data_IF_550838590175
#
_entry.id   IF_550838590175
#
_cell.length_a   1.000
_cell.length_b   1.000
_cell.length_c   1.000
_cell.angle_alpha   90.00
_cell.angle_beta   90.00
_cell.angle_gamma   90.00
#
_symmetry.space_group_name_H-M   'P 1'
#
loop_
_entity.id
_entity.type
_entity.pdbx_description
1 polymer ?
#
# COMPACT_ATOMS: atom_id res chain seq x y z
N UNK A 1 1.64 -47.45 57.48
CA UNK A 1 2.33 -46.11 56.73
C UNK A 1 1.11 -46.25 54.98
N UNK A 2 -0.04 -46.43 55.54
CA UNK A 2 -1.09 -46.56 54.40
C UNK A 2 -2.14 -45.37 53.97
N UNK A 3 -3.12 -45.24 55.52
CA UNK A 3 -3.78 -44.20 55.23
C UNK A 3 -3.31 -42.35 54.77
N UNK A 4 -2.38 -42.06 55.37
CA UNK A 4 -1.77 -40.92 55.36
C UNK A 4 -1.55 -40.46 53.80
N UNK A 5 -0.54 -41.22 53.03
CA UNK A 5 -0.59 -41.24 52.03
C UNK A 5 -1.73 -41.53 50.63
N UNK A 6 -2.72 -42.18 51.51
CA UNK A 6 -4.13 -42.79 50.47
C UNK A 6 -5.24 -41.06 50.36
N UNK A 7 -4.74 -40.61 52.02
CA UNK A 7 -5.19 -38.68 51.84
C UNK A 7 -4.27 -38.01 50.62
N UNK A 8 -3.28 -38.27 51.10
CA UNK A 8 -2.52 -36.70 49.75
C UNK A 8 -2.73 -37.11 48.70
N UNK A 9 -3.25 -38.45 48.48
CA UNK A 9 -3.35 -38.73 46.72
C UNK A 9 -4.39 -38.42 46.55
N UNK A 10 -5.83 -38.31 47.29
CA UNK A 10 -7.20 -38.09 47.07
C UNK A 10 -6.71 -35.95 47.11
N UNK A 11 -6.09 -35.33 48.17
CA UNK A 11 -6.28 -34.41 47.92
C UNK A 11 -5.80 -33.29 46.69
N UNK A 12 -4.66 -34.47 46.71
CA UNK A 12 -3.47 -33.88 44.99
C UNK A 12 -4.46 -33.72 44.02
N UNK A 13 -5.45 -35.36 43.50
CA UNK A 13 -6.31 -35.53 42.65
C UNK A 13 -7.46 -34.34 42.87
N UNK A 14 -8.03 -34.01 43.88
CA UNK A 14 -9.08 -33.21 43.81
C UNK A 14 -8.44 -31.71 43.42
N UNK A 15 -7.33 -31.47 44.09
CA UNK A 15 -6.52 -29.87 43.79
C UNK A 15 -6.45 -30.32 41.97
N UNK A 16 -6.42 -31.08 41.26
CA UNK A 16 -5.60 -31.49 40.12
C UNK A 16 -7.04 -31.44 39.24
N UNK A 17 -8.44 -31.87 39.65
CA UNK A 17 -9.50 -31.31 39.27
C UNK A 17 -10.28 -30.07 39.17
N UNK A 18 -9.89 -29.11 40.53
CA UNK A 18 -10.01 -28.34 40.75
C UNK A 18 -9.09 -27.16 39.83
N UNK A 19 -7.85 -27.16 39.52
CA UNK A 19 -7.39 -26.70 38.14
C UNK A 19 -8.11 -27.15 36.81
N UNK A 20 -7.95 -28.05 36.48
CA UNK A 20 -8.76 -28.62 35.36
C UNK A 20 -10.23 -27.90 35.10
N UNK A 21 -11.13 -27.57 36.37
CA UNK A 21 -12.32 -27.04 36.26
C UNK A 21 -12.16 -25.44 36.62
N UNK A 22 -11.11 -25.19 36.97
CA UNK A 22 -10.54 -23.12 36.93
C UNK A 22 -9.60 -23.50 35.81
N UNK A 23 -9.64 -23.34 34.46
CA UNK A 23 -9.02 -23.20 33.52
C UNK A 23 -10.01 -22.14 32.82
N UNK A 24 -9.43 -20.53 33.07
CA UNK A 24 -10.12 -20.13 32.35
C UNK A 24 -10.64 -19.84 31.07
N UNK A 25 -11.93 -19.60 31.30
CA UNK A 25 -12.93 -20.11 29.79
C UNK A 25 -12.31 -18.96 28.55
N UNK A 26 -11.30 -19.73 27.96
CA UNK A 26 -10.92 -18.60 26.93
C UNK A 26 -12.37 -17.56 26.42
N UNK A 27 -11.48 -16.27 26.85
CA UNK A 27 -13.01 -15.08 26.01
C UNK A 27 -13.53 -15.65 25.04
N UNK A 28 -14.88 -15.64 24.62
CA UNK A 28 -15.34 -16.52 23.91
C UNK A 28 -15.83 -15.14 22.97
N UNK A 29 -14.90 -14.35 22.88
CA UNK A 29 -14.70 -13.13 21.80
C UNK A 29 -14.22 -13.41 20.16
N UNK A 30 -13.50 -14.47 20.05
CA UNK A 30 -12.75 -14.26 18.37
C UNK A 30 -13.34 -14.90 17.29
N UNK A 31 -14.71 -15.11 17.41
CA UNK A 31 -15.29 -15.75 16.15
C UNK A 31 -15.64 -14.69 14.95
N UNK A 32 -15.30 -13.55 14.96
CA UNK A 32 -15.42 -12.37 14.01
C UNK A 32 -14.18 -11.88 13.62
N UNK A 33 -12.96 -12.54 13.24
CA UNK A 33 -11.73 -12.43 12.55
C UNK A 33 -11.35 -13.14 11.59
N UNK A 34 -11.84 -13.09 10.14
CA UNK A 34 -10.90 -13.91 9.42
C UNK A 34 -10.13 -12.87 8.66
N UNK A 35 -9.35 -13.43 8.06
CA UNK A 35 -7.80 -13.00 7.09
C UNK A 35 -8.79 -12.91 5.54
N UNK A 36 -9.16 -12.17 5.27
CA UNK A 36 -9.25 -11.97 3.74
C UNK A 36 -8.42 -11.71 3.52
N UNK A 37 -8.01 -12.51 1.57
CA UNK A 37 -6.88 -11.79 0.71
C UNK A 37 -7.89 -11.18 -0.24
N UNK A 38 -6.94 -10.09 -0.90
CA UNK A 38 -7.49 -9.23 -1.41
C UNK A 38 -7.75 -9.93 -2.56
N UNK A 39 -9.55 -9.50 -3.16
CA UNK A 39 -9.86 -10.06 -4.55
C UNK A 39 -9.57 -9.14 -5.66
N UNK A 40 -9.55 -7.99 -5.43
CA UNK A 40 -9.82 -7.14 -6.51
C UNK A 40 -8.15 -6.06 -6.69
N UNK A 41 -7.25 -6.27 -8.00
CA UNK A 41 -5.71 -5.95 -7.89
C UNK A 41 -6.33 -5.05 -9.29
N UNK A 42 -6.06 -3.68 -8.77
CA UNK A 42 -6.16 -2.59 -9.93
C UNK A 42 -4.91 -2.90 -10.91
N UNK A 43 -4.74 -2.89 -11.97
CA UNK A 43 -4.43 -3.05 -13.24
C UNK A 43 -4.40 -2.22 -14.00
N UNK A 44 -5.19 -1.36 -14.22
CA UNK A 44 -5.52 0.15 -14.37
C UNK A 44 -4.79 1.57 -14.38
N UNK A 45 -3.74 1.99 -15.23
CA UNK A 45 -2.61 2.75 -14.56
C UNK A 45 -3.96 4.08 -13.80
N UNK A 46 -5.05 4.25 -14.48
CA UNK A 46 -5.63 5.18 -14.00
C UNK A 46 -6.33 5.22 -12.43
N UNK A 47 -6.54 3.88 -11.85
CA UNK A 47 -6.63 3.72 -9.96
C UNK A 47 -5.53 4.17 -9.40
N UNK A 48 -5.53 5.47 -8.85
CA UNK A 48 -4.23 6.01 -7.91
C UNK A 48 -4.88 5.47 -6.38
N UNK A 49 -5.50 4.63 -6.19
CA UNK A 49 -5.45 4.20 -5.14
C UNK A 49 -4.10 3.56 -4.58
N UNK A 50 -3.93 4.21 -3.55
CA UNK A 50 -2.27 3.13 -3.32
C UNK A 50 -3.27 2.13 -1.99
N UNK A 51 -2.77 0.81 -2.53
CA UNK A 51 -3.27 -0.29 -2.07
C UNK A 51 -2.18 -0.82 -0.63
N UNK A 52 -2.75 -1.10 0.65
CA UNK A 52 -2.04 -1.28 1.83
C UNK A 52 -1.31 -2.97 1.75
N UNK A 53 -0.42 -2.67 2.15
CA UNK A 53 0.76 -4.00 2.07
C UNK A 53 0.80 -5.01 3.54
N UNK A 54 0.29 -6.09 2.68
CA UNK A 54 0.26 -7.18 3.68
C UNK A 54 1.37 -6.89 4.69
N UNK A 55 1.31 -6.90 6.15
CA UNK A 55 2.63 -6.70 7.18
C UNK A 55 3.25 -8.41 7.20
N UNK A 56 2.66 -9.47 6.91
CA UNK A 56 3.39 -10.63 7.10
C UNK A 56 3.79 -11.02 5.74
N UNK A 57 5.14 -11.66 5.74
CA UNK A 57 5.54 -11.67 4.12
C UNK A 57 5.08 -13.36 3.61
N UNK A 58 4.56 -14.18 4.47
CA UNK A 58 3.69 -15.08 3.68
C UNK A 58 2.54 -14.80 3.33
N UNK A 59 1.90 -13.88 3.70
CA UNK A 59 0.69 -13.24 3.65
C UNK A 59 0.91 -12.39 1.90
N UNK A 60 2.01 -11.41 1.83
CA UNK A 60 1.98 -11.39 0.85
C UNK A 60 2.87 -12.26 -0.33
N UNK A 61 3.80 -13.13 0.13
CA UNK A 61 3.64 -13.75 -0.96
C UNK A 61 2.56 -15.01 -1.47
N UNK A 62 1.35 -14.99 -0.99
CA UNK A 62 -0.17 -15.57 -1.26
C UNK A 62 -0.53 -13.99 -1.92
N UNK A 63 -0.47 -13.29 -1.76
CA UNK A 63 -1.36 -12.40 -2.55
C UNK A 63 -0.58 -11.79 -3.56
N UNK A 64 0.52 -11.95 -3.69
CA UNK A 64 1.34 -12.00 -5.21
C UNK A 64 1.03 -12.54 -5.96
N UNK A 65 1.59 -14.43 -5.42
CA UNK A 65 1.14 -15.76 -6.53
C UNK A 65 -0.48 -15.40 -7.11
N UNK A 66 -1.63 -15.21 -6.22
CA UNK A 66 -2.89 -14.68 -6.64
C UNK A 66 -3.57 -13.64 -7.85
N UNK A 67 -2.13 -12.31 -7.56
CA UNK A 67 -2.46 -11.09 -8.07
C UNK A 67 -1.51 -11.38 -9.68
N UNK A 68 -0.64 -12.39 -10.00
CA UNK A 68 0.12 -12.67 -10.66
C UNK A 68 -0.51 -13.49 -11.39
N UNK A 69 -1.80 -14.48 -11.24
CA UNK A 69 -2.45 -15.69 -11.72
C UNK A 69 -3.83 -14.47 -12.48
N UNK A 70 -4.18 -13.45 -11.88
CA UNK A 70 -5.19 -12.49 -11.91
C UNK A 70 -4.68 -11.80 -13.38
N UNK A 71 -3.50 -11.66 -13.04
CA UNK A 71 -2.88 -10.28 -14.69
C UNK A 71 -2.45 -11.48 -15.56
N UNK A 72 -1.74 -12.41 -15.41
CA UNK A 72 -1.78 -13.23 -16.71
C UNK A 72 -3.19 -14.31 -17.75
N UNK A 73 -4.17 -13.92 -16.37
CA UNK A 73 -5.48 -14.36 -17.45
C UNK A 73 -6.26 -12.92 -17.76
N UNK A 74 -5.66 -11.65 -17.72
CA UNK A 74 -5.63 -10.52 -18.27
C UNK A 74 -5.15 -9.99 -19.19
N UNK A 75 -4.13 -10.59 -19.09
CA UNK A 75 -2.92 -10.49 -20.41
C UNK A 75 -3.10 -10.98 -21.47
N UNK A 76 -3.14 -12.66 -20.82
CA UNK A 76 -3.92 -13.31 -22.21
C UNK A 76 -5.08 -12.90 -23.31
N UNK A 77 -6.28 -12.48 -22.14
CA UNK A 77 -7.70 -12.51 -22.51
C UNK A 77 -7.68 -10.74 -23.58
N UNK A 78 -6.54 -10.13 -23.53
CA UNK A 78 -6.59 -8.95 -23.93
C UNK A 78 -5.12 -9.19 -25.08
N UNK A 79 -4.29 -9.76 -25.28
CA UNK A 79 -3.03 -9.83 -26.43
C UNK A 79 -3.63 -11.35 -27.28
N UNK A 80 -4.19 -12.69 -26.91
CA UNK A 80 -4.68 -13.31 -27.43
C UNK A 80 -6.01 -13.87 -27.64
N UNK A 81 -7.03 -13.07 -27.91
CA UNK A 81 -8.34 -13.19 -27.48
C UNK A 81 -9.19 -14.38 -28.16
N UNK A 82 -7.83 -14.51 -29.72
CA UNK A 82 -8.14 -15.87 -30.36
C UNK A 82 -7.73 -17.41 -29.90
N UNK A 83 -7.01 -17.56 -28.83
CA UNK A 83 -6.43 -18.46 -27.88
C UNK A 83 -7.79 -18.69 -27.06
N UNK A 84 -8.31 -17.95 -26.29
CA UNK A 84 -9.43 -18.05 -24.92
C UNK A 84 -10.54 -18.52 -25.78
N UNK A 85 -11.18 -18.12 -27.04
CA UNK A 85 -11.89 -18.37 -27.93
C UNK A 85 -11.77 -20.07 -28.74
N UNK A 86 -10.84 -20.78 -28.64
CA UNK A 86 -10.22 -22.13 -29.54
C UNK A 86 -9.60 -22.98 -28.76
N UNK A 87 -9.86 -23.33 -26.70
CA UNK A 87 -9.28 -24.04 -26.17
C UNK A 87 -10.26 -24.86 -25.67
N UNK A 88 -11.46 -25.03 -25.39
CA UNK A 88 -12.18 -26.53 -24.74
C UNK A 88 -12.09 -27.36 -25.80
N UNK A 89 -10.63 -28.00 -25.90
CA UNK A 89 -10.79 -28.95 -26.13
C UNK A 89 -11.61 -30.24 -25.42
N UNK A 90 -12.00 -30.94 -25.69
CA UNK A 90 -12.80 -31.74 -24.93
C UNK A 90 -12.36 -32.94 -23.93
N UNK A 91 -11.29 -32.75 -22.94
CA UNK A 91 -10.10 -33.58 -22.23
C UNK A 91 -9.57 -33.06 -21.27
N UNK A 92 -9.00 -32.36 -21.42
CA UNK A 92 -8.27 -31.62 -20.41
C UNK A 92 -8.72 -30.47 -19.06
N UNK A 93 -8.51 -31.49 -18.32
CA UNK A 93 -9.29 -30.77 -16.95
C UNK A 93 -9.14 -29.30 -16.99
N UNK A 94 -10.16 -28.63 -16.49
CA UNK A 94 -10.05 -27.48 -16.36
C UNK A 94 -9.71 -27.25 -14.77
N UNK A 95 -8.96 -27.00 -14.73
CA UNK A 95 -7.49 -26.95 -13.18
C UNK A 95 -9.09 -26.04 -12.49
N UNK A 96 -9.26 -26.26 -11.32
CA UNK A 96 -9.83 -26.01 -10.30
C UNK A 96 -9.59 -24.33 -9.83
N UNK A 97 -9.61 -23.92 -10.70
CA UNK A 97 -9.04 -22.49 -9.97
C UNK A 97 -9.62 -21.81 -8.64
N UNK A 98 -10.65 -21.71 -9.04
CA UNK A 98 -11.57 -21.37 -7.50
C UNK A 98 -11.07 -21.74 -6.07
N UNK A 99 -10.69 -23.31 -6.11
CA UNK A 99 -9.87 -24.27 -5.31
C UNK A 99 -9.11 -23.60 -4.79
N UNK A 100 -7.94 -23.40 -5.73
CA UNK A 100 -6.24 -22.37 -5.13
C UNK A 100 -7.12 -21.51 -4.20
N UNK A 101 -7.24 -20.44 -4.44
CA UNK A 101 -7.60 -19.31 -3.49
C UNK A 101 -8.02 -19.37 -2.64
N UNK A 102 -9.86 -20.58 -2.52
CA UNK A 102 -10.49 -20.97 -1.45
C UNK A 102 -9.61 -21.90 -0.53
N UNK A 103 -8.99 -22.83 -1.15
CA UNK A 103 -7.57 -23.19 0.03
C UNK A 103 -6.32 -22.18 0.52
N UNK A 104 -6.44 -21.11 -0.13
CA UNK A 104 -5.29 -20.07 0.53
C UNK A 104 -5.75 -19.36 1.61
N UNK A 105 -7.36 -18.96 1.43
CA UNK A 105 -7.71 -18.06 2.72
C UNK A 105 -8.09 -19.53 3.43
N UNK A 106 -8.97 -20.44 2.72
CA UNK A 106 -9.04 -21.59 4.29
C UNK A 106 -7.70 -22.09 5.00
N UNK A 107 -6.55 -21.88 4.37
CA UNK A 107 -5.17 -21.94 5.02
C UNK A 107 -4.79 -20.66 6.06
N UNK A 108 -4.96 -19.57 5.17
CA UNK A 108 -4.87 -18.52 6.11
C UNK A 108 -5.77 -18.61 8.23
N UNK A 109 -6.92 -18.98 7.82
CA UNK A 109 -8.28 -18.97 9.05
C UNK A 109 -7.56 -20.52 9.49
N UNK A 110 -7.64 -21.69 9.54
CA UNK A 110 -6.88 -22.51 9.66
C UNK A 110 -5.91 -22.51 10.88
N UNK A 111 -6.47 -22.00 12.23
CA UNK A 111 -5.57 -22.01 13.24
C UNK A 111 -4.82 -23.07 13.60
N UNK A 112 -5.01 -24.88 12.78
CA UNK A 112 -3.86 -25.56 13.13
C UNK A 112 -2.55 -25.22 12.16
N UNK A 113 -3.10 -24.34 10.85
CA UNK A 113 -2.07 -24.76 10.03
C UNK A 113 -1.57 -23.09 10.00
N UNK A 114 -2.09 -22.09 9.93
CA UNK A 114 -1.80 -20.74 10.36
C UNK A 114 -2.03 -20.22 11.40
N UNK A 115 -1.10 -19.77 12.80
CA UNK A 115 -1.17 -19.33 13.98
C UNK A 115 -0.67 -17.90 13.58
N UNK A 116 -1.44 -17.20 13.77
CA UNK A 116 -0.75 -15.31 13.36
C UNK A 116 -0.25 -15.32 14.90
N UNK A 117 -0.32 -15.69 15.97
CA UNK A 117 0.35 -15.45 17.07
C UNK A 117 1.53 -16.29 16.93
N UNK A 118 1.52 -17.42 16.60
CA UNK A 118 2.99 -17.88 16.41
C UNK A 118 3.98 -17.04 15.03
N UNK A 119 2.81 -16.77 13.94
CA UNK A 119 3.75 -15.99 13.32
C UNK A 119 4.40 -14.70 13.44
N UNK A 120 3.49 -13.70 14.32
CA UNK A 120 4.40 -12.75 15.04
C UNK A 120 5.34 -12.99 16.19
N UNK A 121 5.74 -14.15 16.82
CA UNK A 121 6.63 -14.59 17.45
C UNK A 121 7.91 -14.75 16.50
N UNK A 122 7.61 -14.82 14.99
CA UNK A 122 8.68 -15.13 14.67
C UNK A 122 9.44 -13.96 13.77
N UNK A 123 8.33 -13.00 13.80
CA UNK A 123 8.13 -11.61 13.21
C UNK A 123 8.94 -11.10 13.66
N UNK A 124 8.78 -10.60 15.41
CA UNK A 124 9.36 -9.65 16.17
C UNK A 124 10.87 -9.83 16.09
N UNK A 125 11.94 -10.29 16.66
CA UNK A 125 12.72 -10.60 16.19
C UNK A 125 13.52 -10.46 14.85
N UNK A 126 12.61 -9.85 13.99
CA UNK A 126 13.07 -9.29 12.39
C UNK A 126 12.61 -8.01 12.12
N UNK A 127 11.96 -7.14 13.37
CA UNK A 127 11.15 -6.00 13.39
C UNK A 127 12.50 -5.56 14.04
N UNK A 128 12.27 -5.59 15.26
CA UNK A 128 13.32 -5.04 16.10
C UNK A 128 14.93 -5.17 16.34
N UNK A 129 15.17 -4.28 15.41
CA UNK A 129 16.32 -4.75 14.87
C UNK A 129 17.55 -3.40 14.94
N UNK A 130 17.62 -1.73 15.02
CA UNK A 130 17.49 -0.67 15.64
C UNK A 130 16.78 0.51 16.67
N UNK A 131 17.46 0.12 17.92
CA UNK A 131 18.36 -0.68 18.40
C UNK A 131 17.53 -2.22 19.13
N UNK A 132 18.53 -3.08 18.56
CA UNK A 132 17.44 -4.71 19.09
C UNK A 132 17.65 -4.23 20.88
N UNK A 133 16.47 -3.65 21.28
CA UNK A 133 15.95 -3.50 22.50
C UNK A 133 14.94 -4.18 23.85
N UNK A 134 13.86 -4.92 22.84
CA UNK A 134 13.24 -6.02 22.67
C UNK A 134 11.80 -5.24 22.85
N UNK A 135 11.88 -4.08 22.05
CA UNK A 135 10.43 -3.63 21.52
C UNK A 135 10.38 -3.40 20.02
N UNK A 136 9.59 -3.27 19.53
CA UNK A 136 9.29 -2.31 18.38
C UNK A 136 8.61 -0.86 17.99
N UNK A 137 9.49 -0.38 17.78
CA UNK A 137 9.44 1.12 17.23
C UNK A 137 8.94 1.48 16.26
N UNK A 138 7.84 2.61 15.99
CA UNK A 138 7.22 3.11 15.09
C UNK A 138 7.99 3.15 13.90
N UNK A 139 9.51 3.81 14.22
CA UNK A 139 10.20 3.89 12.97
C UNK A 139 10.66 2.24 12.58
N UNK A 140 10.80 1.39 13.55
CA UNK A 140 11.11 0.06 13.09
C UNK A 140 9.61 -0.77 11.80
N UNK A 141 8.53 -0.30 12.86
CA UNK A 141 7.58 -0.35 12.12
C UNK A 141 7.24 -0.11 10.36
N UNK A 142 7.61 1.06 10.31
CA UNK A 142 8.01 2.03 9.27
C UNK A 142 8.89 1.57 8.41
N UNK A 143 10.21 0.89 8.60
CA UNK A 143 11.07 0.69 7.98
C UNK A 143 10.54 -0.82 7.62
N UNK A 144 9.81 -1.49 8.19
CA UNK A 144 9.34 -3.03 7.87
C UNK A 144 8.14 -3.33 6.80
N UNK A 145 7.54 -2.14 6.84
CA UNK A 145 6.38 -1.83 6.23
C UNK A 145 6.73 -1.48 4.63
N UNK A 146 7.80 -0.37 4.54
CA UNK A 146 8.08 0.08 3.57
C UNK A 146 8.97 -0.39 2.76
N UNK A 147 9.57 -1.85 3.56
CA UNK A 147 10.77 -2.52 3.06
C UNK A 147 9.31 -4.29 2.53
N UNK A 148 8.42 -3.80 2.81
CA UNK A 148 7.33 -4.92 2.32
C UNK A 148 6.90 -4.09 1.06
N UNK A 149 6.73 -2.82 0.85
CA UNK A 149 6.05 -1.93 -0.09
C UNK A 149 7.03 -1.81 -1.30
N UNK A 150 8.28 -1.71 -1.47
CA UNK A 150 9.36 -2.21 -1.96
C UNK A 150 9.50 -2.82 -2.62
N UNK A 151 9.04 -4.60 -2.41
CA UNK A 151 9.12 -5.64 -2.62
C UNK A 151 7.99 -6.01 -3.63
N UNK A 152 6.62 -5.00 -3.17
CA UNK A 152 5.41 -5.82 -3.66
C UNK A 152 5.73 -4.76 -5.12
N UNK A 153 5.81 -3.16 -5.33
CA UNK A 153 6.07 -2.22 -6.25
C UNK A 153 7.26 -3.32 -7.16
N UNK A 154 8.48 -3.29 -6.48
CA UNK A 154 9.34 -4.05 -7.83
C UNK A 154 9.23 -4.85 -8.19
N UNK A 155 8.08 -5.96 -7.47
CA UNK A 155 7.69 -7.26 -8.45
C UNK A 155 6.92 -6.83 -9.52
N UNK A 156 6.25 -5.50 -9.22
CA UNK A 156 5.22 -5.31 -10.15
C UNK A 156 5.77 -4.70 -11.40
N UNK A 157 6.53 -3.75 -10.72
CA UNK A 157 7.42 -3.32 -12.13
C UNK A 157 8.26 -4.39 -12.90
N UNK A 158 8.52 -5.01 -12.69
CA UNK A 158 9.67 -6.43 -13.41
C UNK A 158 8.53 -7.02 -14.17
N UNK A 159 7.49 -7.24 -14.07
CA UNK A 159 6.56 -7.67 -14.70
C UNK A 159 6.07 -6.96 -15.67
N UNK A 160 5.84 -5.72 -15.47
CA UNK A 160 5.76 -4.76 -16.51
C UNK A 160 6.73 -4.82 -17.74
N UNK A 161 8.12 -4.56 -17.07
CA UNK A 161 9.66 -4.37 -18.11
C UNK A 161 9.28 -5.72 -18.76
N UNK A 162 8.94 -7.05 -18.33
CA UNK A 162 9.07 -8.09 -19.08
C UNK A 162 7.61 -8.18 -19.93
N UNK A 163 6.79 -6.83 -20.25
CA UNK A 163 5.81 -6.98 -21.37
C UNK A 163 6.27 -5.78 -22.29
N UNK A 164 7.44 -5.17 -21.91
CA UNK A 164 7.84 -3.68 -22.53
C UNK A 164 9.03 -4.18 -23.04
N UNK A 165 10.17 -4.52 -22.75
CA UNK A 165 11.29 -5.23 -22.98
C UNK A 165 10.47 -6.33 -23.93
N UNK A 166 10.66 -6.13 -25.29
CA UNK A 166 10.54 -6.57 -26.50
C UNK A 166 11.60 -7.71 -27.07
N UNK A 167 12.76 -6.84 -26.60
CA UNK A 167 14.34 -7.70 -27.29
C UNK A 167 15.06 -8.63 -26.42
N UNK A 168 14.13 -8.52 -25.14
CA UNK A 168 14.91 -9.07 -24.03
C UNK A 168 16.06 -8.76 -23.16
N UNK A 169 16.53 -7.68 -23.70
CA UNK A 169 18.10 -7.16 -22.96
C UNK A 169 17.50 -6.68 -21.43
N UNK A 170 17.16 -6.95 -21.05
CA UNK A 170 16.68 -6.10 -19.78
C UNK A 170 16.20 -4.87 -18.99
N UNK A 171 16.47 -3.87 -20.49
CA UNK A 171 16.40 -3.08 -20.77
C UNK A 171 14.96 -2.36 -21.35
N UNK A 172 14.11 -0.86 -20.89
CA UNK A 172 13.51 -0.49 -21.86
C UNK A 172 13.87 0.40 -22.56
N UNK A 173 13.51 0.94 -24.23
CA UNK A 173 14.02 1.90 -24.91
C UNK A 173 12.42 2.80 -25.01
N UNK A 174 12.55 4.11 -25.16
CA UNK A 174 11.81 4.70 -25.42
C UNK A 174 10.35 4.19 -26.50
N UNK A 175 11.32 3.59 -27.64
CA UNK A 175 10.44 3.03 -28.69
C UNK A 175 9.84 1.86 -28.52
N UNK A 176 10.19 0.96 -27.08
CA UNK A 176 9.81 -0.40 -26.90
C UNK A 176 8.68 0.00 -25.93
N UNK A 177 8.48 0.98 -24.73
CA UNK A 177 6.79 1.43 -24.07
C UNK A 177 5.72 1.85 -24.79
N UNK A 178 5.84 1.95 -26.04
CA UNK A 178 4.94 2.75 -26.86
C UNK A 178 3.65 3.65 -26.49
N UNK A 179 3.25 4.40 -26.30
CA UNK A 179 1.87 5.41 -26.03
C UNK A 179 1.05 4.43 -26.14
N UNK A 180 0.17 4.22 -24.84
CA UNK A 180 -0.73 3.68 -24.56
C UNK A 180 -2.07 4.04 -25.16
N UNK A 181 -2.99 2.38 -25.82
CA UNK A 181 -3.71 1.90 -26.89
C UNK A 181 -4.45 3.20 -26.82
N UNK A 182 -5.22 4.13 -25.80
CA UNK A 182 -5.79 4.87 -26.02
C UNK A 182 -5.24 6.54 -26.41
N UNK A 183 -4.12 6.41 -26.66
CA UNK A 183 -3.49 7.72 -26.69
C UNK A 183 -3.89 7.67 -28.42
N UNK A 184 -3.42 6.44 -28.96
CA UNK A 184 -3.84 6.14 -30.69
C UNK A 184 -5.37 6.71 -30.90
N UNK A 185 -6.40 6.69 -30.19
CA UNK A 185 -7.81 6.76 -30.32
C UNK A 185 -8.67 7.59 -30.07
N UNK A 186 -7.94 8.51 -29.05
CA UNK A 186 -9.42 9.19 -28.86
C UNK A 186 -8.84 11.13 -29.45
N UNK A 187 -9.80 11.73 -29.95
CA UNK A 187 -9.99 13.15 -29.81
C UNK A 187 -9.57 13.92 -28.41
N UNK A 188 -8.94 15.14 -28.81
CA UNK A 188 -7.80 15.77 -28.27
C UNK A 188 -8.55 16.29 -26.63
N UNK A 189 -9.30 15.93 -26.24
CA UNK A 189 -10.51 17.11 -25.35
C UNK A 189 -11.28 16.17 -24.32
N UNK A 190 -11.30 14.78 -23.46
CA UNK A 190 -11.59 14.33 -22.54
C UNK A 190 -11.06 14.30 -21.09
N UNK A 191 -11.48 14.90 -20.27
CA UNK A 191 -10.51 14.62 -18.91
C UNK A 191 -10.02 13.31 -18.77
N UNK A 192 -8.42 13.49 -17.75
CA UNK A 192 -7.47 12.71 -18.01
C UNK A 192 -6.56 12.07 -19.04
N UNK A 193 -6.85 12.56 -19.99
CA UNK A 193 -5.62 12.38 -21.26
C UNK A 193 -4.50 13.51 -21.26
N UNK A 194 -4.87 14.86 -20.40
CA UNK A 194 -3.45 15.58 -20.52
C UNK A 194 -1.75 15.18 -19.56
N UNK A 195 -2.06 13.97 -18.98
CA UNK A 195 -0.96 13.46 -18.17
C UNK A 195 -0.16 12.79 -18.99
N UNK A 196 1.48 13.54 -19.05
CA UNK A 196 2.47 13.82 -19.77
C UNK A 196 2.99 12.36 -19.78
N UNK A 197 2.54 11.11 -18.60
CA UNK A 197 3.30 10.26 -17.92
C UNK A 197 4.11 9.26 -19.06
N UNK A 198 3.48 9.14 -20.31
CA UNK A 198 4.11 8.55 -21.55
C UNK A 198 5.17 9.46 -22.50
N UNK A 199 4.90 10.79 -22.13
CA UNK A 199 6.12 11.56 -23.12
C UNK A 199 7.89 11.22 -22.83
N UNK A 200 8.22 11.60 -23.73
CA UNK A 200 9.41 11.35 -23.93
C UNK A 200 10.63 12.38 -22.80
N UNK A 201 9.38 13.49 -22.25
CA UNK A 201 9.92 14.17 -21.36
C UNK A 201 9.98 13.25 -19.79
N UNK A 202 9.06 12.63 -19.68
CA UNK A 202 9.23 11.98 -18.35
C UNK A 202 10.34 10.71 -18.46
N UNK A 203 10.32 10.50 -19.24
CA UNK A 203 11.08 8.80 -19.53
C UNK A 203 12.94 9.24 -19.40
N UNK A 204 13.10 10.33 -20.22
CA UNK A 204 14.59 11.44 -20.29
C UNK A 204 14.68 11.69 -18.47
N UNK A 205 13.41 12.02 -18.03
CA UNK A 205 13.57 12.47 -16.74
C UNK A 205 14.11 11.29 -15.61
N UNK A 206 13.48 10.13 -15.67
CA UNK A 206 14.05 8.88 -14.90
C UNK A 206 14.99 8.16 -15.41
N UNK A 207 15.95 7.91 -16.70
CA UNK A 207 16.90 8.15 -17.41
C UNK A 207 18.11 8.42 -16.55
N UNK A 208 18.99 7.86 -15.88
CA UNK A 208 19.24 8.82 -14.70
C UNK A 208 20.47 9.24 -14.78
N UNK A 209 21.09 7.63 -15.65
CA UNK A 209 22.64 7.89 -16.42
C UNK A 209 22.51 8.19 -17.76
N UNK A 210 21.80 8.63 -18.28
CA UNK A 210 21.47 9.37 -19.60
C UNK A 210 21.96 8.61 -21.37
N UNK A 211 21.68 7.17 -20.91
CA UNK A 211 22.03 6.58 -21.64
C UNK A 211 20.69 6.29 -22.90
N UNK A 212 19.90 6.79 -22.51
CA UNK A 212 18.32 6.51 -23.43
C UNK A 212 18.14 5.55 -23.32
N UNK A 213 18.31 4.37 -22.28
CA UNK A 213 17.57 3.10 -22.18
C UNK A 213 16.94 2.98 -20.44
N UNK A 214 15.42 2.84 -20.17
CA UNK A 214 15.73 1.91 -18.26
C UNK A 214 16.09 1.36 -18.11
N UNK A 215 16.83 0.84 -17.16
CA UNK A 215 17.06 -0.17 -16.41
C UNK A 215 15.88 -0.43 -15.32
N UNK A 216 15.60 -1.41 -14.48
CA UNK A 216 15.43 -1.88 -13.92
C UNK A 216 14.26 -1.01 -12.52
N UNK A 217 15.64 -0.42 -11.64
CA UNK A 217 15.58 0.63 -10.89
C UNK A 217 14.78 2.06 -11.98
N UNK A 218 15.50 2.58 -12.70
CA UNK A 218 14.76 3.90 -13.69
C UNK A 218 13.39 3.62 -13.94
N UNK A 219 13.21 2.18 -14.54
CA UNK A 219 12.40 1.82 -14.74
C UNK A 219 10.70 1.93 -13.75
N UNK A 220 11.07 1.79 -12.64
CA UNK A 220 10.75 1.40 -11.25
C UNK A 220 10.56 3.03 -10.90
N UNK A 221 11.68 3.97 -10.77
CA UNK A 221 11.45 4.95 -10.46
C UNK A 221 10.35 5.93 -11.31
N UNK A 222 10.25 5.00 -12.55
CA UNK A 222 9.44 6.30 -13.79
C UNK A 222 7.94 5.76 -13.29
N UNK A 223 7.92 4.50 -12.86
CA UNK A 223 6.67 4.19 -12.83
C UNK A 223 6.02 4.70 -11.26
N UNK A 224 7.05 4.96 -10.04
CA UNK A 224 6.51 5.02 -8.76
C UNK A 224 7.83 6.61 -8.89
N UNK A 225 7.59 7.76 -9.74
CA UNK A 225 8.41 9.32 -9.06
C UNK A 225 8.14 9.44 -7.72
N UNK A 226 7.30 9.50 -6.67
CA UNK A 226 7.34 9.68 -5.75
C UNK A 226 8.16 9.24 -4.60
N UNK A 227 8.72 7.83 -5.23
CA UNK A 227 9.62 7.38 -4.34
C UNK A 227 10.99 7.47 -4.76
N UNK A 228 11.05 7.68 -5.88
CA UNK A 228 12.27 8.09 -6.46
C UNK A 228 13.24 9.20 -5.93
N UNK A 229 14.52 9.03 -5.82
CA UNK A 229 15.23 9.92 -5.43
C UNK A 229 16.19 10.59 -6.61
N UNK A 230 15.63 10.53 -7.79
CA UNK A 230 16.24 11.43 -8.60
C UNK A 230 15.55 12.73 -9.22
N UNK A 231 16.65 13.68 -8.71
CA UNK A 231 16.07 15.10 -8.50
C UNK A 231 15.14 15.70 -9.82
N UNK A 232 15.85 15.19 -11.29
CA UNK A 232 15.40 15.54 -12.33
C UNK A 232 13.91 14.76 -12.41
N UNK A 233 13.48 13.80 -11.87
CA UNK A 233 12.20 13.04 -11.91
C UNK A 233 11.23 13.42 -11.41
N UNK A 234 11.64 14.00 -9.73
CA UNK A 234 11.03 14.87 -9.02
C UNK A 234 10.99 16.41 -9.17
N UNK A 235 11.55 17.25 -10.20
CA UNK A 235 10.95 18.41 -10.64
C UNK A 235 9.90 18.13 -11.80
N UNK A 236 10.51 17.20 -12.66
CA UNK A 236 9.70 16.90 -13.88
C UNK A 236 7.92 16.60 -13.23
N UNK A 237 7.87 15.67 -11.91
CA UNK A 237 6.64 15.54 -11.31
C UNK A 237 6.14 16.79 -10.65
N UNK A 238 7.18 17.50 -10.23
CA UNK A 238 6.25 19.37 -10.28
C UNK A 238 5.81 19.70 -11.10
N UNK A 239 6.38 19.96 -12.36
CA UNK A 239 6.40 20.67 -13.60
C UNK A 239 4.49 19.84 -14.10
N UNK A 240 4.76 18.57 -13.61
CA UNK A 240 2.79 17.81 -14.06
C UNK A 240 2.22 18.18 -13.58
N UNK A 241 2.43 18.45 -12.28
CA UNK A 241 1.37 18.88 -11.38
C UNK A 241 0.70 20.32 -11.32
N UNK A 242 1.55 21.33 -12.07
CA UNK A 242 1.38 22.73 -12.40
C UNK A 242 0.47 21.78 -13.10
N UNK A 243 -0.63 22.13 -12.81
CA UNK A 243 -1.97 22.35 -13.06
C UNK A 243 -2.40 23.92 -14.25
N UNK A 244 -1.66 24.42 -15.02
CA UNK A 244 -1.72 25.80 -14.98
C UNK A 244 -2.40 25.86 -16.01
N UNK A 245 -3.69 26.30 -15.75
CA UNK A 245 -4.73 26.49 -16.45
C UNK A 245 -4.66 27.76 -17.48
N UNK A 246 -3.94 28.87 -17.56
CA UNK A 246 -3.67 29.40 -18.31
C UNK A 246 -2.19 29.49 -19.33
N UNK A 247 -1.27 28.19 -19.11
CA UNK A 247 -0.01 27.89 -19.43
C UNK A 247 1.09 28.96 -19.26
N UNK A 248 1.02 29.82 -18.39
CA UNK A 248 2.16 30.61 -18.04
C UNK A 248 3.67 29.88 -17.19
N UNK A 249 3.29 28.84 -17.30
CA UNK A 249 4.13 27.69 -16.25
C UNK A 249 4.86 27.94 -14.94
N UNK A 250 3.57 28.62 -13.95
CA UNK A 250 3.71 28.55 -12.54
C UNK A 250 2.19 28.82 -12.65
N UNK A 251 2.31 28.12 -10.96
CA UNK A 251 0.72 28.20 -10.14
C UNK A 251 0.18 29.61 -9.31
N UNK A 252 -0.97 30.28 -9.38
CA UNK A 252 -1.18 31.33 -9.45
C UNK A 252 -2.03 30.94 -7.89
N UNK A 253 -2.55 32.07 -7.04
CA UNK A 253 -3.24 31.84 -6.10
C UNK A 253 -4.74 30.49 -5.90
N UNK A 254 -5.02 31.09 -7.18
CA UNK A 254 -6.65 30.67 -7.50
C UNK A 254 -6.73 29.36 -7.85
N UNK A 255 -5.48 28.83 -9.12
CA UNK A 255 -5.19 27.23 -9.37
C UNK A 255 -4.49 26.76 -7.74
N UNK A 256 -3.71 27.19 -7.02
CA UNK A 256 -3.53 26.43 -5.76
C UNK A 256 -4.63 25.85 -5.01
N UNK A 257 -5.37 27.32 -4.60
CA UNK A 257 -6.91 26.70 -3.98
C UNK A 257 -7.55 26.25 -4.05
N UNK A 258 -7.93 25.88 -5.48
CA UNK A 258 -9.20 25.23 -6.27
C UNK A 258 -8.35 23.93 -6.43
N UNK A 259 -7.15 23.22 -6.91
CA UNK A 259 -6.52 22.54 -7.68
C UNK A 259 -5.51 21.37 -6.82
N UNK A 260 -4.97 22.11 -5.49
CA UNK A 260 -3.51 21.69 -4.70
C UNK A 260 -3.96 21.47 -3.39
N UNK A 261 -4.82 22.94 -2.92
CA UNK A 261 -4.74 23.13 -1.63
C UNK A 261 -5.88 21.95 -0.96
N UNK A 262 -6.45 20.96 -1.19
CA UNK A 262 -7.13 19.96 -0.25
C UNK A 262 -5.91 19.06 -0.37
N UNK A 263 -5.43 18.55 -1.17
CA UNK A 263 -4.26 17.70 -1.10
C UNK A 263 -3.02 18.11 0.10
N UNK A 264 -2.92 19.43 -0.09
CA UNK A 264 -1.70 19.73 1.21
C UNK A 264 -1.87 20.05 2.66
N UNK A 265 -3.61 20.61 2.31
CA UNK A 265 -4.27 20.71 4.24
C UNK A 265 -4.49 19.66 4.90
N UNK A 266 -4.65 18.09 4.20
CA UNK A 266 -5.06 17.22 5.15
C UNK A 266 -4.05 16.09 5.33
N UNK A 267 -2.74 17.45 5.49
CA UNK A 267 -1.59 16.43 6.11
C UNK A 267 -1.45 17.12 7.81
N UNK A 268 -2.09 17.96 8.33
CA UNK A 268 -1.93 18.91 9.26
C UNK A 268 -2.55 18.47 10.58
N UNK A 269 -4.23 18.58 10.08
CA UNK A 269 -5.18 18.82 11.08
C UNK A 269 -5.40 17.14 11.12
N UNK A 270 -4.89 16.49 12.30
CA UNK A 270 -6.18 15.53 13.20
C UNK A 270 -7.12 15.73 13.13
N UNK A 271 -8.68 15.37 12.12
CA UNK A 271 -9.92 15.20 12.72
C UNK A 271 -10.43 16.45 12.44
N UNK A 272 -10.71 17.31 11.85
CA UNK A 272 -12.21 17.80 11.48
C UNK A 272 -12.76 17.68 9.97
N UNK A 273 -14.28 16.90 10.15
CA UNK A 273 -15.03 16.83 8.87
C UNK A 273 -15.06 18.15 7.53
N UNK A 274 -14.81 17.45 6.49
CA UNK A 274 -14.60 18.25 5.28
C UNK A 274 -15.97 18.81 4.69
N UNK A 275 -17.22 18.34 5.63
CA UNK A 275 -18.44 18.66 5.11
C UNK A 275 -18.96 20.13 5.54
N UNK A 276 -19.00 20.70 3.92
CA UNK A 276 -19.42 22.41 4.18
C UNK A 276 -18.90 23.00 5.27
N UNK A 277 -17.41 23.88 4.48
CA UNK A 277 -16.82 24.96 5.21
C UNK A 277 -17.24 25.60 3.93
N UNK A 278 -17.59 27.26 4.17
CA UNK A 278 -18.03 28.31 2.87
C UNK A 278 -16.89 28.39 2.44
N UNK A 279 -16.58 28.56 1.21
CA UNK A 279 -15.34 29.62 0.72
C UNK A 279 -14.93 30.58 1.70
N UNK A 280 -15.27 31.17 1.75
CA UNK A 280 -14.87 32.57 2.64
C UNK A 280 -13.74 31.86 3.84
N UNK A 281 -14.41 30.48 4.67
CA UNK A 281 -13.66 30.25 5.71
C UNK A 281 -12.29 29.35 5.38
N UNK A 282 -12.05 28.99 4.28
CA UNK A 282 -11.22 27.63 3.56
C UNK A 282 -9.72 28.51 3.00
N UNK A 283 -10.22 29.88 2.52
CA UNK A 283 -9.36 30.87 1.99
C UNK A 283 -8.26 31.37 2.73
N UNK A 284 -8.75 31.81 3.69
CA UNK A 284 -7.62 32.45 5.32
C UNK A 284 -6.38 31.27 5.08
N UNK A 285 -6.66 30.25 5.55
CA UNK A 285 -5.43 28.92 5.81
C UNK A 285 -4.78 28.86 4.39
N UNK A 286 -5.49 28.70 3.41
CA UNK A 286 -5.06 28.51 2.07
C UNK A 286 -3.99 29.53 1.44
N UNK A 287 -4.47 30.88 1.88
CA UNK A 287 -3.68 31.99 1.32
C UNK A 287 -2.28 32.25 2.79
N UNK A 288 -2.54 31.42 3.74
CA UNK A 288 -1.35 31.50 4.57
C UNK A 288 -0.41 30.22 3.67
N UNK A 289 -0.95 29.37 3.66
CA UNK A 289 0.08 28.30 3.21
C UNK A 289 0.85 28.51 2.20
N UNK A 290 -0.40 29.09 0.98
CA UNK A 290 0.58 29.71 -0.27
C UNK A 290 1.33 30.89 -0.01
N UNK A 291 1.16 32.27 0.61
CA UNK A 291 2.23 32.93 1.10
C UNK A 291 3.69 32.17 1.98
N UNK A 292 3.33 30.89 2.52
CA UNK A 292 4.64 30.56 3.25
C UNK A 292 5.11 29.66 2.33
N UNK A 293 4.94 29.12 1.50
CA UNK A 293 4.86 28.36 -0.17
C UNK A 293 5.97 29.54 -1.32
N UNK A 294 5.24 30.31 -1.34
CA UNK A 294 6.25 31.43 -2.29
C UNK A 294 7.09 32.22 -1.33
N UNK A 295 8.50 31.90 -1.68
CA UNK A 295 9.30 32.33 -1.34
C UNK A 295 9.92 33.25 -1.90
N UNK A 296 9.85 33.67 -3.19
CA UNK A 296 10.47 34.45 -3.76
C UNK A 296 8.96 35.97 -3.59
N UNK A 297 8.22 35.76 -2.73
CA UNK A 297 6.79 36.62 -3.26
C UNK A 297 6.43 37.39 -4.29
N UNK A 298 6.87 36.45 -5.66
CA UNK A 298 6.43 36.87 -6.65
C UNK A 298 4.75 36.39 -7.00
N UNK A 299 4.04 36.08 -6.48
CA UNK A 299 2.75 36.03 -6.25
C UNK A 299 2.21 34.54 -6.80
N UNK A 300 3.51 33.70 -7.17
CA UNK A 300 3.06 32.48 -7.77
C UNK A 300 3.93 31.19 -7.09
N UNK A 301 3.44 29.81 -7.34
CA UNK A 301 4.58 28.82 -7.12
C UNK A 301 5.16 28.33 -8.34
N UNK A 302 6.43 28.32 -8.29
CA UNK A 302 7.45 27.42 -9.15
C UNK A 302 7.34 26.04 -9.11
N UNK A 303 7.82 25.41 -9.93
CA UNK A 303 8.10 24.12 -9.91
C UNK A 303 9.43 23.54 -8.68
N UNK A 304 10.39 24.41 -8.55
CA UNK A 304 11.22 24.45 -7.40
C UNK A 304 10.47 24.77 -5.53
N UNK A 305 9.54 25.62 -5.72
CA UNK A 305 8.23 25.47 -4.50
C UNK A 305 7.97 24.50 -3.99
N UNK A 306 7.43 23.84 -5.03
CA UNK A 306 6.59 22.74 -5.11
C UNK A 306 7.36 21.51 -5.09
N UNK A 307 8.36 21.91 -4.91
CA UNK A 307 9.33 20.32 -4.77
C UNK A 307 8.84 20.25 -3.16
N UNK A 308 9.03 21.14 -2.50
CA UNK A 308 9.10 21.06 -1.25
C UNK A 308 7.60 20.53 -0.20
N UNK A 309 6.88 20.73 -1.03
CA UNK A 309 5.54 19.98 -1.18
C UNK A 309 4.95 18.48 -1.96
N UNK A 310 5.76 18.25 -2.33
CA UNK A 310 5.69 17.49 -3.67
C UNK A 310 5.18 15.73 -2.62
N UNK A 311 5.86 15.92 -2.25
CA UNK A 311 5.47 14.59 -0.77
C UNK A 311 3.81 14.76 -0.34
N UNK A 312 3.85 15.83 -0.28
CA UNK A 312 2.17 15.99 0.10
C UNK A 312 0.92 15.74 -1.04
N UNK A 313 1.29 16.12 -2.12
CA UNK A 313 0.43 15.93 -3.57
C UNK A 313 0.83 15.05 -3.83
N UNK A 314 1.81 14.00 -4.23
CA UNK A 314 2.38 12.41 -4.12
C UNK A 314 2.65 11.91 -3.26
N UNK A 315 2.36 11.82 -2.17
CA UNK A 315 2.43 10.56 -0.48
C UNK A 315 3.01 9.02 -1.33
N UNK A 316 4.80 9.46 -0.94
CA UNK A 316 5.70 8.13 -1.27
C UNK A 316 4.86 6.62 -0.57
N UNK A 317 5.57 5.84 -0.74
CA UNK A 317 5.21 4.58 -0.19
C UNK A 317 5.92 4.37 1.29
N UNK A 318 6.92 5.57 1.86
CA UNK A 318 7.17 5.55 3.24
C UNK A 318 6.68 6.43 3.82
N UNK A 319 5.48 7.40 3.28
CA UNK A 319 4.23 7.70 3.98
C UNK A 319 3.43 6.87 4.29
N UNK A 320 3.05 6.06 3.54
CA UNK A 320 1.73 4.92 3.44
C UNK A 320 2.22 4.26 4.18
N UNK A 321 3.79 3.42 4.23
CA UNK A 321 4.63 2.76 5.41
C UNK A 321 4.32 3.14 6.82
N UNK A 322 4.30 4.63 7.20
CA UNK A 322 4.00 5.20 8.41
C UNK A 322 2.54 5.05 8.68
N UNK A 323 1.55 5.47 7.74
CA UNK A 323 0.44 5.64 7.76
C UNK A 323 -0.21 4.38 8.88
N UNK A 324 0.55 3.33 8.39
CA UNK A 324 0.14 1.93 8.58
C UNK A 324 0.98 1.49 10.41
N UNK A 325 2.14 2.06 10.29
CA UNK A 325 2.87 1.68 11.60
C UNK A 325 2.40 2.76 12.69
N UNK A 326 1.58 3.87 12.53
CA UNK A 326 0.67 4.88 13.40
C UNK A 326 -0.25 4.25 13.48
N UNK A 327 -1.46 3.62 13.02
CA UNK A 327 -2.50 2.82 13.20
C UNK A 327 -2.33 1.47 14.21
N UNK A 328 -1.27 0.64 13.93
CA UNK A 328 -0.77 -0.25 14.63
C UNK A 328 -0.48 -0.19 15.97
N UNK A 329 0.04 0.75 16.06
CA UNK A 329 0.54 1.75 17.53
C UNK A 329 -0.68 1.89 18.12
N UNK A 330 -1.57 2.30 17.13
CA UNK A 330 -2.68 3.08 18.06
C UNK A 330 -3.44 2.47 18.34
N UNK A 331 -3.53 1.00 17.82
CA UNK A 331 -4.53 -0.63 18.18
C UNK A 331 -3.87 -1.45 19.23
N UNK A 332 -2.65 -1.30 19.64
CA UNK A 332 -1.98 -2.11 20.19
C UNK A 332 -1.09 -1.89 20.99
N UNK A 333 -0.70 -0.41 21.56
CA UNK A 333 0.17 0.35 22.39
C UNK A 333 -0.73 0.53 23.75
N UNK A 334 -0.75 -0.41 24.22
CA UNK A 334 -1.67 -1.11 25.63
C UNK A 334 -1.49 -0.01 26.61
N UNK A 335 0.29 0.09 27.31
CA UNK A 335 0.58 0.91 27.93
C UNK A 335 1.17 2.64 27.73
N UNK A 336 0.97 2.74 26.35
CA UNK A 336 1.34 4.22 25.75
C UNK A 336 2.39 4.47 25.75
N UNK A 337 3.78 3.47 25.85
CA UNK A 337 4.90 3.91 25.68
C UNK A 337 5.57 4.72 24.75
N UNK A 338 4.99 4.28 23.36
CA UNK A 338 5.12 4.61 22.23
C UNK A 338 5.79 3.60 21.42
N UNK A 339 5.95 2.26 21.76
CA UNK A 339 6.47 1.24 21.31
C UNK A 339 5.80 -0.02 21.89
N UNK A 340 6.17 -1.34 20.55
CA UNK A 340 5.24 -2.55 21.04
C UNK A 340 6.00 -3.16 21.66
N UNK A 341 5.71 -3.90 22.74
CA UNK A 341 6.73 -5.31 23.47
C UNK A 341 5.69 -6.72 22.45
N UNK A 342 6.82 -7.40 23.19
CA UNK A 342 5.97 -8.57 21.81
C UNK A 342 4.41 -9.40 22.86
N UNK A 343 4.70 -8.92 23.78
CA UNK A 343 2.75 -9.19 24.77
C UNK A 343 2.28 -8.32 24.00
N UNK A 344 2.23 -7.41 23.53
CA UNK A 344 1.08 -6.66 23.14
C UNK A 344 1.23 -6.54 21.76
N UNK A 345 1.99 -7.14 20.70
CA UNK A 345 1.93 -7.56 19.64
C UNK A 345 0.73 -9.05 19.75
N UNK A 346 1.02 -9.90 20.62
CA UNK A 346 0.58 -11.41 20.29
C UNK A 346 -1.19 -11.46 21.29
N UNK A 347 -0.92 -9.99 22.10
CA UNK A 347 -2.87 -10.04 22.60
C UNK A 347 -3.19 -9.17 21.47
N UNK A 348 -3.13 -8.28 20.80
CA UNK A 348 -3.71 -8.09 19.45
C UNK A 348 -2.98 -8.54 18.21
N UNK A 349 -3.09 -9.47 17.57
CA UNK A 349 -2.32 -10.31 16.86
C UNK A 349 -3.33 -9.93 15.14
N UNK A 350 -4.25 -10.04 15.46
CA UNK A 350 -5.30 -9.30 14.06
C UNK A 350 -5.42 -8.28 13.53
N UNK A 351 -4.32 -7.07 14.22
CA UNK A 351 -4.33 -5.59 14.03
C UNK A 351 -2.99 -5.86 13.02
N UNK A 352 -2.17 -6.33 12.91
CA UNK A 352 -1.17 -6.92 11.85
C UNK A 352 -1.97 -7.66 10.74
N UNK A 353 -2.96 -8.13 10.79
CA UNK A 353 -3.50 -8.87 9.66
C UNK A 353 -4.80 -8.22 9.33
N UNK A 354 -5.49 -7.46 9.83
CA UNK A 354 -7.07 -6.61 9.35
C UNK A 354 -6.01 -5.84 8.36
N UNK A 355 -5.93 -6.13 7.07
CA UNK A 355 -5.92 -5.52 6.22
C UNK A 355 -6.92 -4.15 5.95
N UNK A 356 -6.42 -2.93 6.03
CA UNK A 356 -7.25 -1.56 6.56
C UNK A 356 -8.32 -1.90 5.26
N UNK A 357 -8.57 -2.55 4.76
CA UNK A 357 -10.08 -2.64 3.51
C UNK A 357 -10.50 -3.80 3.24
N UNK A 358 -11.16 -4.48 3.86
CA UNK A 358 -12.47 -5.25 4.01
C UNK A 358 -14.01 -4.28 4.19
N UNK A 359 -14.01 -3.94 3.35
CA UNK A 359 -15.31 -3.29 2.65
C UNK A 359 -16.21 -4.51 2.32
N UNK A 360 -16.60 -5.27 3.21
CA UNK A 360 -18.18 -5.54 3.61
C UNK A 360 -18.65 -5.63 4.68
N UNK A 361 -18.15 -5.77 5.94
CA UNK A 361 -19.00 -6.13 6.95
C UNK A 361 -19.05 -5.42 8.11
N UNK A 362 -18.31 -3.93 8.03
CA UNK A 362 -18.57 -2.95 8.73
C UNK A 362 -19.14 -1.90 8.13
N UNK A 363 -20.18 -1.80 8.17
CA UNK A 363 -21.44 -0.77 7.51
C UNK A 363 -21.23 0.29 8.54
N UNK A 364 -20.19 0.48 9.36
CA UNK A 364 -19.65 2.57 10.40
C UNK A 364 -18.82 2.80 9.62
N UNK A 365 -18.81 3.79 8.46
CA UNK A 365 -18.41 4.99 8.27
C UNK A 365 -17.11 4.92 8.34
N UNK A 366 -16.46 4.30 6.92
CA UNK A 366 -15.29 4.82 6.49
C UNK A 366 -15.71 5.48 5.16
N UNK A 367 -15.59 6.93 5.27
CA UNK A 367 -15.98 7.98 4.41
C UNK A 367 -14.61 8.50 3.75
N UNK A 368 -15.23 8.26 2.48
CA UNK A 368 -14.89 9.06 1.01
C UNK A 368 -13.59 9.91 1.25
N UNK A 369 -12.60 9.46 1.96
CA UNK A 369 -11.32 10.39 2.29
C UNK A 369 -10.16 10.39 1.54
N UNK A 370 -9.89 9.68 0.71
CA UNK A 370 -8.77 8.96 -0.62
C UNK A 370 -8.95 9.39 -1.98
N UNK A 371 -9.51 10.84 -2.14
CA UNK A 371 -9.12 11.43 -3.56
C UNK A 371 -8.31 12.76 -3.43
#
# INVERSE_FOLDING_TARGET
MGMTSIIMYITIALLFLLLVTHTPKKPSNLRNRRIKIRNDFAFDPRHHHHEPVPFDPLVADIERKREDKEWERRYLENSHSELVHHSAAPGHESQPEGDDFMDAEDYLNDEEKFNVTNRLLVLFPKIDVEPVDGYVSEHELTEWSLKQSEKEVMHRTKREMDVHDKNHDGLISFAEYEPPSWVHNSDKNSFGYDMGWWKEEHFNASDADGDGLLNITEFNDFQHPADSKNPKLLQWLCKEEVRDSDKDGKVNFQEFFHGLFDSVRNYDEEGHNSSHLSDDSVEAPAKKLFNELDKDADGFLSDVELLHIIGKLHPSERYYAKQQADYILSQSDTDKDGRLSLTEMIENPYVFYSAIFSDEDNEYDIHDEFR
#
